data_IF_331368229773
#
_entry.id   IF_331368229773
#
_cell.length_a   1.000
_cell.length_b   1.000
_cell.length_c   1.000
_cell.angle_alpha   90.00
_cell.angle_beta   90.00
_cell.angle_gamma   90.00
#
_symmetry.space_group_name_H-M   'P 1'
#
loop_
_entity.id
_entity.type
_entity.pdbx_description
1 polymer ?
#
# COMPACT_ATOMS: atom_id res chain seq x y z
N UNK A 1 2.47 -7.73 9.58
CA UNK A 1 3.79 -7.02 9.42
C UNK A 1 4.85 -7.73 8.85
N UNK A 2 5.50 -8.72 9.56
CA UNK A 2 6.12 -9.60 9.10
C UNK A 2 6.65 -10.20 7.67
N UNK A 3 5.22 -10.37 6.86
CA UNK A 3 5.35 -10.51 5.40
C UNK A 3 5.34 -9.37 4.54
N UNK A 4 5.68 -8.29 5.02
CA UNK A 4 5.50 -7.06 4.40
C UNK A 4 7.03 -6.72 4.48
N UNK A 5 7.72 -6.94 5.81
CA UNK A 5 9.27 -6.67 5.81
C UNK A 5 9.80 -7.58 5.07
N UNK A 6 9.06 -9.07 5.19
CA UNK A 6 9.97 -10.08 4.03
C UNK A 6 9.62 -9.95 2.73
N UNK A 7 9.01 -9.60 2.04
CA UNK A 7 9.29 -9.26 0.78
C UNK A 7 8.88 -7.62 0.25
N UNK A 8 8.83 -6.65 0.95
CA UNK A 8 9.07 -5.16 0.49
C UNK A 8 10.27 -4.28 0.99
N UNK A 9 10.71 -4.65 2.41
CA UNK A 9 11.48 -3.41 3.02
C UNK A 9 13.06 -3.41 2.71
N UNK A 10 13.60 -4.67 2.27
CA UNK A 10 14.76 -4.55 1.22
C UNK A 10 14.88 -4.43 -0.25
N UNK A 11 13.71 -4.41 -1.12
CA UNK A 11 13.33 -4.09 -1.92
C UNK A 11 13.65 -2.30 -2.59
N UNK A 12 14.69 -2.04 -3.07
CA UNK A 12 15.13 -1.04 -3.36
C UNK A 12 14.09 -0.14 -4.58
N UNK A 13 13.36 -1.39 -5.60
CA UNK A 13 12.51 -0.62 -6.36
C UNK A 13 11.16 -0.90 -6.03
N UNK A 14 10.88 -0.90 -4.97
CA UNK A 14 9.83 -1.28 -4.81
C UNK A 14 8.87 0.07 -3.45
N UNK A 15 8.06 0.82 -3.42
CA UNK A 15 7.60 1.53 -2.20
C UNK A 15 6.00 1.14 -2.01
N UNK A 16 5.89 1.17 -0.97
CA UNK A 16 4.73 0.32 -0.15
C UNK A 16 3.87 2.00 0.58
N UNK A 17 2.67 1.96 0.03
CA UNK A 17 1.87 3.27 0.18
C UNK A 17 0.62 2.58 1.10
N UNK A 18 0.30 2.80 2.64
CA UNK A 18 -0.62 2.26 2.88
C UNK A 18 -1.57 4.03 2.90
N UNK A 19 -2.85 4.05 2.70
CA UNK A 19 -4.31 4.62 2.37
C UNK A 19 -5.16 4.35 3.87
N UNK A 20 -4.95 5.11 4.62
CA UNK A 20 -6.34 4.97 5.70
C UNK A 20 -7.31 5.11 4.86
N UNK A 21 -8.31 4.24 5.40
CA UNK A 21 -10.07 4.08 5.26
C UNK A 21 -10.93 4.53 6.94
N UNK A 22 -9.86 5.02 8.19
CA UNK A 22 -10.59 5.22 8.87
C UNK A 22 -11.57 6.66 8.91
N UNK A 23 -12.43 6.63 9.15
CA UNK A 23 -14.00 7.84 9.37
C UNK A 23 -14.32 7.90 10.44
N UNK A 24 -14.92 9.40 10.13
CA UNK A 24 -15.25 10.28 11.56
C UNK A 24 -14.06 11.83 11.22
N UNK A 25 -14.43 12.59 12.40
CA UNK A 25 -13.89 13.71 12.48
C UNK A 25 -12.40 13.22 13.57
N UNK A 26 -12.46 11.95 14.13
CA UNK A 26 -10.96 11.60 14.45
C UNK A 26 -10.44 10.51 13.72
N UNK A 27 -10.85 10.19 12.00
CA UNK A 27 -10.02 9.47 11.70
C UNK A 27 -8.28 9.16 11.34
N UNK A 28 -8.30 10.70 11.10
CA UNK A 28 -7.04 10.88 11.20
C UNK A 28 -5.74 10.18 12.39
N UNK A 29 -6.62 10.53 13.42
CA UNK A 29 -6.12 10.56 14.90
C UNK A 29 -6.07 8.96 15.34
N UNK A 30 -6.94 8.41 14.27
CA UNK A 30 -6.90 6.89 14.50
C UNK A 30 -5.76 5.60 13.67
N UNK A 31 -5.73 6.72 12.50
CA UNK A 31 -5.23 6.20 11.33
C UNK A 31 -3.35 6.47 11.60
N UNK A 32 -3.12 7.45 12.81
CA UNK A 32 -1.70 7.90 12.89
C UNK A 32 -1.86 6.58 14.71
N UNK A 33 -2.76 6.34 14.96
CA UNK A 33 -2.41 5.58 16.07
C UNK A 33 -2.23 4.54 15.79
N UNK A 34 -2.80 3.50 14.77
CA UNK A 34 -2.72 2.16 14.13
C UNK A 34 -1.21 2.20 13.63
N UNK A 35 -0.94 2.85 13.07
CA UNK A 35 0.87 3.01 12.04
C UNK A 35 1.94 3.26 13.53
N UNK A 36 1.47 3.82 14.46
CA UNK A 36 2.53 3.88 15.38
C UNK A 36 1.86 2.45 16.14
N UNK A 37 1.11 1.99 16.52
CA UNK A 37 1.09 0.58 16.82
C UNK A 37 2.10 -0.68 16.43
N UNK A 38 1.73 -0.57 14.99
CA UNK A 38 1.81 -1.14 14.18
C UNK A 38 3.72 -1.38 14.09
N UNK A 39 3.71 -0.11 14.23
CA UNK A 39 5.30 0.31 13.70
C UNK A 39 5.64 0.41 12.25
N UNK A 40 4.43 0.70 11.51
CA UNK A 40 4.24 0.51 10.15
C UNK A 40 5.60 1.57 9.59
N UNK A 41 6.64 1.13 8.96
CA UNK A 41 7.63 1.99 8.60
C UNK A 41 7.45 2.55 7.16
N UNK A 42 6.24 2.46 6.37
CA UNK A 42 6.23 3.07 5.40
C UNK A 42 5.22 4.46 5.31
N UNK A 43 5.17 5.31 4.11
CA UNK A 43 4.00 6.04 4.26
C UNK A 43 2.83 5.74 3.85
N UNK A 44 2.57 6.12 4.87
CA UNK A 44 0.74 6.41 5.52
C UNK A 44 0.00 7.80 5.34
N UNK A 45 -0.84 7.68 4.23
CA UNK A 45 -1.91 8.61 3.46
C UNK A 45 -3.18 8.29 4.75
N UNK A 46 -2.86 9.75 5.42
CA UNK A 46 -4.33 9.59 5.96
C UNK A 46 -5.48 10.52 5.54
N UNK A 47 -6.96 10.11 5.85
CA UNK A 47 -7.89 10.25 5.37
C UNK A 47 -8.11 11.50 4.85
N UNK A 48 -7.74 12.52 5.26
CA UNK A 48 -7.76 13.61 5.18
C UNK A 48 -6.70 14.51 4.05
N UNK A 49 -6.08 13.60 3.54
CA UNK A 49 -4.78 13.78 2.46
C UNK A 49 -5.42 12.49 0.94
N UNK A 50 -6.26 11.99 1.75
CA UNK A 50 -6.19 10.78 0.40
C UNK A 50 -6.42 11.93 -1.07
N UNK A 51 -7.70 12.35 -1.30
CA UNK A 51 -7.66 12.96 -2.38
C UNK A 51 -6.93 13.93 -2.84
N UNK A 52 -6.12 14.47 -1.91
CA UNK A 52 -4.87 15.29 -2.28
C UNK A 52 -3.63 14.60 -3.40
N UNK A 53 -3.29 13.50 -2.47
CA UNK A 53 -2.68 12.38 -3.02
C UNK A 53 -2.46 11.73 -3.74
N UNK A 54 -3.61 12.22 -5.16
CA UNK A 54 -3.65 12.11 -6.44
C UNK A 54 -4.15 10.44 -6.19
N UNK A 55 -3.98 9.57 -5.36
CA UNK A 55 -3.99 8.20 -5.08
C UNK A 55 -5.18 7.44 -5.27
N UNK A 56 -6.52 8.63 -4.41
CA UNK A 56 -8.00 8.33 -4.78
C UNK A 56 -8.20 7.96 -6.69
N UNK A 57 -7.54 7.97 -7.53
CA UNK A 57 -8.19 7.52 -8.79
C UNK A 57 -7.46 5.99 -8.68
N UNK A 58 -6.73 5.24 -7.86
CA UNK A 58 -6.59 3.82 -7.94
C UNK A 58 -7.44 3.21 -7.45
N UNK A 59 -8.59 3.63 -5.99
CA UNK A 59 -9.27 3.42 -4.77
C UNK A 59 -10.22 2.70 -5.97
N UNK A 60 -10.68 1.22 -6.24
CA UNK A 60 -11.23 0.52 -6.79
C UNK A 60 -12.92 -0.04 -6.17
N UNK A 61 -12.64 0.21 -4.67
CA UNK A 61 -13.53 -0.55 -3.97
C UNK A 61 -13.56 0.10 -2.42
N UNK A 62 -14.66 0.13 -1.28
CA UNK A 62 -14.81 0.49 -0.06
C UNK A 62 -14.19 -0.39 0.82
N UNK A 63 -13.76 -1.49 0.59
CA UNK A 63 -13.45 -3.06 1.02
C UNK A 63 -12.33 -2.87 1.73
N UNK A 64 -11.64 -3.28 2.76
CA UNK A 64 -10.21 -3.21 3.27
C UNK A 64 -10.05 -4.84 3.37
N UNK A 65 -8.94 -6.04 3.15
CA UNK A 65 -7.81 -4.96 2.51
C UNK A 65 -8.20 -4.94 1.16
N UNK A 66 -7.69 -3.46 0.51
CA UNK A 66 -7.74 -3.55 -1.07
C UNK A 66 -6.53 -3.19 -0.96
N UNK A 67 -5.56 -3.68 -2.74
CA UNK A 67 -4.79 -3.57 -2.93
C UNK A 67 -4.17 -3.07 -4.29
N UNK A 68 -3.72 -2.48 -4.43
CA UNK A 68 -2.98 -2.41 -5.83
C UNK A 68 -1.40 -2.23 -6.01
N UNK A 69 -1.16 -3.17 -7.65
CA UNK A 69 0.68 -2.76 -7.76
C UNK A 69 0.41 -1.88 -9.20
N UNK A 70 1.37 -0.70 -9.07
CA UNK A 70 1.53 0.50 -9.84
C UNK A 70 2.98 0.24 -10.34
N UNK A 71 2.73 -0.02 -11.53
CA UNK A 71 4.10 0.01 -12.25
C UNK A 71 5.03 1.53 -12.20
N UNK A 72 5.72 2.09 -12.86
CA UNK A 72 6.69 3.02 -12.78
C UNK A 72 6.18 4.33 -13.82
N UNK A 73 5.46 3.58 -14.56
CA UNK A 73 4.57 4.82 -15.73
C UNK A 73 3.13 4.76 -14.93
N UNK A 74 2.59 4.24 -13.82
CA UNK A 74 1.93 4.35 -13.19
C UNK A 74 0.37 3.83 -14.05
N UNK A 75 0.74 2.51 -14.61
CA UNK A 75 -0.27 1.29 -14.87
C UNK A 75 -0.69 0.03 -13.59
N UNK A 76 -1.58 -0.01 -13.81
CA UNK A 76 -2.35 -1.09 -12.66
C UNK A 76 -1.60 -2.32 -13.43
N UNK A 77 -0.85 -3.08 -12.45
CA UNK A 77 -0.05 -4.70 -12.89
C UNK A 77 -1.20 -5.48 -11.87
N UNK A 78 -1.67 -5.38 -11.11
CA UNK A 78 -2.66 -6.01 -10.12
C UNK A 78 -3.61 -5.11 -9.10
N UNK A 79 -4.66 -5.14 -9.08
CA UNK A 79 -5.83 -4.62 -8.33
C UNK A 79 -6.96 -5.61 -7.79
N UNK A 80 -7.57 -4.90 -6.50
CA UNK A 80 -8.47 -5.48 -6.16
C UNK A 80 -8.59 -5.75 -4.45
N UNK A 81 -9.40 -5.98 -3.64
CA UNK A 81 -9.59 -6.89 -2.84
C UNK A 81 -9.05 -7.94 -2.36
N UNK A 82 -8.49 -8.98 -1.51
CA UNK A 82 -7.83 -9.62 -1.25
C UNK A 82 -6.79 -10.30 -2.38
N UNK A 83 -6.39 -9.52 -3.05
CA UNK A 83 -5.53 -9.64 -3.62
C UNK A 83 -3.72 -9.46 -3.94
N UNK A 84 -3.93 -9.51 -2.22
CA UNK A 84 -2.69 -9.41 -1.52
C UNK A 84 -1.10 -10.39 -1.33
N UNK A 85 -1.48 -11.50 -2.17
CA UNK A 85 -0.94 -12.43 -2.28
C UNK A 85 0.00 -12.40 -3.55
N UNK A 86 -1.13 -12.70 -4.84
CA UNK A 86 -1.22 -11.69 -5.91
C UNK A 86 0.03 -11.13 -6.44
N UNK A 87 -0.10 -9.80 -5.78
CA UNK A 87 0.79 -8.34 -5.50
C UNK A 87 2.21 -8.91 -4.96
N UNK A 88 2.43 -9.91 -4.34
CA UNK A 88 3.73 -9.82 -3.40
C UNK A 88 4.37 -10.91 -4.48
N UNK A 89 3.28 -12.28 -4.97
CA UNK A 89 3.88 -12.87 -5.79
C UNK A 89 4.50 -11.91 -7.19
N UNK A 90 3.74 -11.23 -7.62
CA UNK A 90 4.28 -10.30 -8.28
C UNK A 90 5.57 -9.33 -8.41
N UNK A 91 5.43 -8.68 -6.88
CA UNK A 91 6.82 -7.98 -6.71
C UNK A 91 8.13 -9.22 -6.48
N UNK A 92 7.94 -10.15 -6.04
CA UNK A 92 9.10 -11.16 -6.37
C UNK A 92 9.64 -11.44 -7.36
N UNK A 93 9.11 -11.96 -8.42
CA UNK A 93 9.53 -12.08 -9.97
C UNK A 93 9.94 -10.41 -10.66
N UNK A 94 9.79 -9.31 -10.00
CA UNK A 94 9.85 -8.00 -10.56
C UNK A 94 11.68 -7.97 -9.95
N UNK A 95 11.28 -8.15 -9.03
CA UNK A 95 12.89 -8.18 -7.86
C UNK A 95 13.93 -9.24 -8.45
N UNK A 96 13.11 -10.24 -8.73
CA UNK A 96 14.16 -11.40 -9.06
C UNK A 96 14.94 -11.00 -10.49
N UNK A 97 14.34 -10.01 -11.46
CA UNK A 97 14.55 -9.57 -13.16
C UNK A 97 15.18 -8.16 -12.75
N UNK A 98 15.20 -7.41 -11.42
CA UNK A 98 15.94 -6.91 -11.34
C UNK A 98 17.37 -6.85 -11.65
N UNK A 99 17.54 -8.04 -10.46
CA UNK A 99 18.92 -8.44 -9.66
C UNK A 99 19.68 -9.34 -10.64
N UNK A 100 19.43 -9.68 -11.89
CA UNK A 100 20.44 -10.42 -13.52
C UNK A 100 21.00 -9.30 -14.47
#
# INVERSE_FOLDING_TARGET
MEKYKKHIADLPNVEFIHISLENGDDGAEKAEKWAAKESFPWLTVLPEDAEKSGLSAYKTTNSVPEYHLIDGDGNTVVAGTHVGDAAFAKIKEIAEEASE
#
